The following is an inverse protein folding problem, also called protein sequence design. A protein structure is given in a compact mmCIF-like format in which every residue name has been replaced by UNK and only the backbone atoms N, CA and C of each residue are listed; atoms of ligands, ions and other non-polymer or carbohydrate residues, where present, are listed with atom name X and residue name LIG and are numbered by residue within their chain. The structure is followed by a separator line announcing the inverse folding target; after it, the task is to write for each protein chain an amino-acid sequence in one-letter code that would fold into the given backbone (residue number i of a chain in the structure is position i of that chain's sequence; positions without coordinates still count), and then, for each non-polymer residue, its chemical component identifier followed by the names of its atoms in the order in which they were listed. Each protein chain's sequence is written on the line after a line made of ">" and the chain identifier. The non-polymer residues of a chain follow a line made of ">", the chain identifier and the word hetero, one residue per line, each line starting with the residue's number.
data_IF_750432517900
#
_entry.id   IF_750432517900
#
_cell.length_a   1.000
_cell.length_b   1.000
_cell.length_c   1.000
_cell.angle_alpha   90.00
_cell.angle_beta   90.00
_cell.angle_gamma   90.00
#
_symmetry.space_group_name_H-M   'P 1'
#
loop_
_entity.id
_entity.type
_entity.pdbx_description
1 polymer ?
#
# COMPACT_ATOMS: atom_id res chain seq x y z
N UNK A 1 3.07 -19.11 30.28
CA UNK A 1 2.37 -19.02 29.02
C UNK A 1 0.63 -18.37 29.53
N UNK A 2 1.22 -16.86 29.36
CA UNK A 2 0.19 -16.21 29.61
C UNK A 2 -0.94 -15.50 28.62
N UNK A 3 -2.01 -16.21 28.42
CA UNK A 3 -2.93 -16.01 26.92
C UNK A 3 -3.06 -14.37 26.60
N UNK A 4 -2.37 -13.62 26.28
CA UNK A 4 -2.73 -12.18 25.46
C UNK A 4 -4.82 -12.25 25.22
N UNK A 5 -5.10 -12.01 26.55
CA UNK A 5 -6.98 -11.42 25.98
C UNK A 5 -7.04 -10.20 26.70
N UNK A 6 -6.37 -9.72 25.13
CA UNK A 6 -6.92 -7.88 25.82
C UNK A 6 -8.66 -7.72 25.29
N UNK A 7 -8.65 -6.98 26.47
CA UNK A 7 -10.67 -6.51 26.47
C UNK A 7 -11.15 -6.31 25.34
N UNK A 8 -12.08 -7.15 24.84
CA UNK A 8 -12.98 -6.57 23.03
C UNK A 8 -13.29 -5.39 22.63
N UNK A 9 -13.29 -4.66 23.91
CA UNK A 9 -14.18 -3.60 23.43
C UNK A 9 -13.34 -2.73 22.76
N UNK A 10 -12.09 -2.23 23.74
CA UNK A 10 -10.76 -1.58 23.23
C UNK A 10 -10.23 -1.98 21.92
N UNK A 11 -10.26 -2.67 21.25
CA UNK A 11 -9.94 -3.10 20.21
C UNK A 11 -10.98 -2.90 19.38
N UNK A 12 -12.29 -2.68 19.49
CA UNK A 12 -13.59 -2.53 18.98
C UNK A 12 -13.57 -1.38 18.53
N UNK A 13 -13.09 -0.85 19.49
CA UNK A 13 -13.72 1.25 20.14
C UNK A 13 -12.28 1.73 18.09
N UNK A 14 -10.78 0.79 18.55
CA UNK A 14 -9.95 1.23 17.90
C UNK A 14 -10.13 1.20 16.41
N UNK A 15 -11.11 0.09 16.37
CA UNK A 15 -11.37 -0.22 14.78
C UNK A 15 -12.36 0.23 14.08
N UNK A 16 -13.37 0.76 14.93
CA UNK A 16 -14.13 1.84 14.60
C UNK A 16 -13.59 3.36 14.01
N UNK A 17 -12.64 3.45 14.78
CA UNK A 17 -12.07 4.85 14.70
C UNK A 17 -11.74 4.85 13.38
N UNK A 18 -10.60 3.54 12.97
CA UNK A 18 -9.77 3.50 12.45
C UNK A 18 -10.71 3.60 11.02
N UNK A 19 -11.36 2.58 10.72
CA UNK A 19 -12.63 2.57 9.96
C UNK A 19 -13.11 3.90 9.66
N UNK A 20 -13.36 4.62 10.45
CA UNK A 20 -14.09 5.84 10.04
C UNK A 20 -13.34 7.23 9.26
N UNK A 21 -11.98 6.67 9.83
CA UNK A 21 -10.83 7.90 9.63
C UNK A 21 -10.38 7.82 8.02
N UNK A 22 -10.01 6.31 7.86
CA UNK A 22 -9.77 5.35 6.32
C UNK A 22 -11.05 5.33 5.02
N UNK A 23 -12.20 5.56 5.43
CA UNK A 23 -13.29 5.62 4.58
C UNK A 23 -13.24 7.02 4.59
N UNK A 24 -13.08 8.03 5.03
CA UNK A 24 -13.09 9.46 4.66
C UNK A 24 -11.83 9.58 4.07
N UNK A 25 -11.02 9.18 4.61
CA UNK A 25 -9.57 9.61 3.69
C UNK A 25 -9.80 8.69 2.04
N UNK A 26 -9.78 7.42 2.19
CA UNK A 26 -10.55 7.04 0.61
C UNK A 26 -11.78 7.36 -0.31
N UNK A 27 -12.44 8.31 0.23
CA UNK A 27 -13.56 9.15 -0.27
C UNK A 27 -12.70 10.67 -0.62
N UNK A 28 -12.03 11.14 -0.33
CA UNK A 28 -11.01 12.05 -0.15
C UNK A 28 -10.45 11.80 -1.53
N UNK A 29 -9.55 11.06 -0.98
CA UNK A 29 -8.72 10.04 -2.70
C UNK A 29 -8.91 10.09 -3.63
N UNK A 30 -10.55 9.58 -3.83
CA UNK A 30 -10.69 9.10 -5.18
C UNK A 30 -11.71 10.72 -5.63
N UNK A 31 -11.97 11.80 -5.05
CA UNK A 31 -11.93 12.99 -5.62
C UNK A 31 -10.96 13.67 -5.80
N UNK A 32 -10.15 13.80 -5.57
CA UNK A 32 -8.62 14.16 -5.42
C UNK A 32 -7.95 14.74 -6.65
N UNK A 33 -7.95 12.90 -7.11
CA UNK A 33 -6.85 12.88 -8.16
C UNK A 33 -7.49 11.70 -8.85
N UNK A 34 -7.80 11.98 -10.11
CA UNK A 34 -8.26 11.03 -11.06
C UNK A 34 -7.00 9.64 -11.06
N UNK A 35 -5.88 9.49 -11.01
CA UNK A 35 -4.98 8.70 -11.02
C UNK A 35 -5.94 7.45 -10.15
N UNK A 36 -6.32 7.88 -8.64
CA UNK A 36 -6.66 7.27 -7.73
C UNK A 36 -8.09 7.07 -7.21
N UNK A 37 -8.79 7.65 -8.90
CA UNK A 37 -10.20 7.07 -8.71
C UNK A 37 -11.11 6.23 -8.88
N UNK A 38 -10.08 5.29 -8.60
CA UNK A 38 -10.30 3.69 -8.54
C UNK A 38 -9.66 2.71 -7.27
N UNK A 39 -8.99 3.63 -6.03
CA UNK A 39 -8.96 2.95 -5.19
C UNK A 39 -9.51 2.64 -4.09
N UNK A 40 -8.96 1.38 -3.43
CA UNK A 40 -10.36 0.74 -2.76
C UNK A 40 -9.42 0.37 -1.40
N UNK A 41 -10.22 0.52 -0.05
CA UNK A 41 -9.67 -0.74 0.92
C UNK A 41 -9.80 -1.88 0.67
N UNK A 42 -8.63 -2.28 0.79
CA UNK A 42 -8.37 -3.98 0.86
C UNK A 42 -8.95 -4.40 2.46
N UNK A 43 -10.31 -5.01 2.02
CA UNK A 43 -10.80 -5.71 3.78
C UNK A 43 -10.17 -7.11 4.21
N UNK A 44 -9.21 -7.72 3.26
CA UNK A 44 -8.17 -8.72 3.72
C UNK A 44 -7.08 -8.11 4.00
N UNK A 45 -7.14 -8.44 6.02
CA UNK A 45 -6.21 -7.90 6.85
C UNK A 45 -6.57 -8.96 7.90
N UNK A 46 -5.33 -9.52 8.96
CA UNK A 46 -5.30 -9.84 10.29
C UNK A 46 -6.49 -9.00 11.47
N UNK A 47 -6.37 -7.83 10.74
CA UNK A 47 -7.31 -6.95 11.90
C UNK A 47 -8.78 -7.88 12.31
N UNK A 48 -9.03 -7.92 10.65
CA UNK A 48 -10.50 -8.75 11.00
C UNK A 48 -10.48 -10.34 11.14
N UNK A 49 -9.28 -10.68 10.96
CA UNK A 49 -8.98 -12.32 10.65
C UNK A 49 -8.17 -12.96 11.89
N UNK A 50 -7.79 -11.99 13.16
CA UNK A 50 -7.17 -11.83 14.41
C UNK A 50 -6.14 -12.81 13.98
N UNK A 51 -5.47 -13.11 13.22
CA UNK A 51 -4.03 -14.09 12.61
C UNK A 51 -2.78 -13.67 13.31
N UNK A 52 -2.56 -12.34 12.92
CA UNK A 52 -1.86 -11.31 13.14
C UNK A 52 -1.48 -10.02 14.05
N UNK A 53 -1.66 -10.04 14.98
CA UNK A 53 -1.83 -9.22 15.84
C UNK A 53 -0.95 -8.58 16.72
N UNK A 54 0.55 -7.43 16.34
CA UNK A 54 1.75 -7.52 17.11
C UNK A 54 1.56 -6.84 18.26
N UNK A 55 0.74 -5.63 18.14
CA UNK A 55 0.00 -4.58 18.95
C UNK A 55 -1.61 -4.69 18.95
N UNK A 56 -1.85 -4.19 19.86
CA UNK A 56 -3.76 -3.58 19.76
C UNK A 56 -3.64 -2.22 19.20
N UNK A 57 -2.46 -1.40 19.03
CA UNK A 57 -3.00 -0.27 18.46
C UNK A 57 -2.20 -0.17 17.16
N UNK A 58 -1.70 -1.33 16.23
CA UNK A 58 -0.95 -1.04 14.78
C UNK A 58 -1.77 -1.81 14.08
N UNK A 59 -2.16 -0.83 13.24
CA UNK A 59 -3.22 -1.09 11.73
C UNK A 59 -2.36 -0.84 10.33
N UNK A 60 -2.36 -2.47 9.71
CA UNK A 60 -1.90 -2.54 8.52
C UNK A 60 -3.20 -2.52 7.03
N UNK A 61 -3.07 -1.44 6.38
CA UNK A 61 -4.27 -1.09 5.63
C UNK A 61 -3.40 -0.53 4.17
N UNK A 62 -3.83 -1.84 3.44
CA UNK A 62 -3.73 -1.72 1.94
C UNK A 62 -5.30 -1.32 1.16
N UNK A 63 -4.20 -0.07 0.60
CA UNK A 63 -5.54 0.85 -0.30
C UNK A 63 -4.74 0.10 -1.56
N UNK A 64 -5.89 -0.43 -2.38
CA UNK A 64 -5.68 -1.77 -3.72
C UNK A 64 -6.27 -0.25 -4.71
N UNK A 65 -4.86 -0.13 -5.73
CA UNK A 65 -5.79 0.53 -6.78
C UNK A 65 -5.65 -0.51 -8.29
N UNK A 66 -6.41 -0.84 -9.04
CA UNK A 66 -6.65 -1.98 -9.51
C UNK A 66 -6.04 -1.03 -10.99
N UNK A 67 -4.81 -1.70 -11.75
CA UNK A 67 -4.34 -1.53 -12.79
C UNK A 67 -4.28 -2.79 -14.15
N UNK A 68 -4.62 -2.41 -15.18
CA UNK A 68 -4.40 -3.31 -16.42
C UNK A 68 -3.78 -2.80 -17.36
N UNK A 69 -3.23 -4.30 -18.45
CA UNK A 69 -2.24 -3.97 -19.16
C UNK A 69 -0.95 -3.78 -18.98
N UNK A 70 -0.13 -3.98 -17.45
CA UNK A 70 1.27 -4.02 -17.03
C UNK A 70 1.78 -4.66 -17.85
N UNK A 71 2.91 -3.96 -17.85
CA UNK A 71 4.14 -4.96 -18.05
C UNK A 71 5.15 -5.41 -16.53
N UNK A 72 6.07 -6.05 -16.43
CA UNK A 72 6.98 -6.52 -15.33
C UNK A 72 8.46 -6.83 -15.74
N UNK A 73 9.20 -5.94 -15.45
CA UNK A 73 10.27 -6.27 -15.77
C UNK A 73 10.89 -6.29 -14.19
N UNK A 74 12.10 -7.68 -14.01
CA UNK A 74 12.46 -7.99 -13.13
C UNK A 74 13.89 -6.91 -12.56
N UNK A 75 13.46 -6.43 -11.67
CA UNK A 75 14.41 -5.32 -11.09
C UNK A 75 15.95 -6.01 -10.52
N UNK A 76 15.79 -7.21 -10.13
CA UNK A 76 16.93 -8.49 -9.63
C UNK A 76 16.96 -9.33 -9.47
N UNK A 77 18.02 -10.08 -9.33
CA UNK A 77 17.78 -11.61 -9.24
C UNK A 77 16.88 -12.41 -8.47
N UNK A 78 16.09 -11.78 -7.53
CA UNK A 78 15.30 -12.23 -6.21
C UNK A 78 13.98 -12.84 -6.12
N UNK A 79 13.35 -12.23 -7.79
CA UNK A 79 12.22 -12.34 -8.35
C UNK A 79 11.19 -12.26 -7.30
N UNK A 80 11.21 -11.14 -6.55
CA UNK A 80 10.58 -9.80 -5.70
C UNK A 80 10.18 -8.42 -6.12
N UNK A 81 11.28 -7.92 -6.89
CA UNK A 81 11.41 -6.48 -7.35
C UNK A 81 11.24 -6.49 -8.68
N UNK A 82 9.94 -5.45 -8.98
CA UNK A 82 9.63 -5.34 -10.51
C UNK A 82 9.75 -3.82 -10.79
N UNK A 83 9.82 -4.02 -12.19
CA UNK A 83 9.76 -2.57 -12.81
C UNK A 83 8.36 -2.75 -13.58
N UNK A 84 7.98 -1.54 -13.20
CA UNK A 84 6.32 -2.03 -14.16
C UNK A 84 6.26 -0.60 -15.20
N UNK A 85 5.84 -1.09 -16.02
CA UNK A 85 5.08 -0.28 -16.97
C UNK A 85 3.69 -0.55 -18.02
N UNK A 86 2.94 0.42 -18.84
CA UNK A 86 2.08 0.03 -19.22
C UNK A 86 2.29 -0.35 -20.74
N UNK A 87 1.76 -1.48 -20.84
CA UNK A 87 1.90 -2.03 -22.33
C UNK A 87 1.24 -0.83 -23.13
N UNK A 88 -0.01 -0.20 -22.37
CA UNK A 88 -1.11 0.81 -23.56
C UNK A 88 -0.91 1.97 -22.77
N UNK A 89 -0.57 3.01 -22.59
CA UNK A 89 -0.58 3.93 -21.34
C UNK A 89 -2.31 4.25 -21.38
N UNK A 90 -3.17 4.12 -20.08
CA UNK A 90 -4.21 4.87 -19.99
C UNK A 90 -4.80 5.96 -20.73
N UNK A 91 -5.47 6.16 -21.85
CA UNK A 91 -5.87 7.60 -22.12
C UNK A 91 -6.97 8.70 -20.77
N UNK A 92 -7.34 7.81 -20.08
CA UNK A 92 -8.53 8.19 -19.64
C UNK A 92 -7.80 8.77 -17.88
N UNK A 93 -6.90 8.40 -17.74
CA UNK A 93 -6.22 9.03 -16.18
C UNK A 93 -5.09 9.23 -16.70
N UNK A 94 -4.32 10.47 -16.15
CA UNK A 94 -3.46 11.31 -16.70
C UNK A 94 -2.12 10.41 -15.63
N UNK A 95 -2.22 9.57 -15.78
CA UNK A 95 -0.41 8.61 -15.51
C UNK A 95 0.57 9.38 -15.93
N UNK A 96 0.57 10.23 -16.71
CA UNK A 96 2.04 10.91 -17.70
C UNK A 96 2.77 11.77 -16.03
N UNK A 97 2.25 12.34 -15.00
CA UNK A 97 3.11 12.60 -13.76
C UNK A 97 3.62 11.67 -12.97
N UNK A 98 3.23 10.61 -13.00
CA UNK A 98 4.20 9.52 -12.29
C UNK A 98 4.82 8.30 -13.11
N UNK A 99 5.40 8.87 -14.29
CA UNK A 99 6.46 8.07 -15.03
C UNK A 99 7.18 8.36 -15.11
N UNK A 100 8.45 7.55 -15.05
CA UNK A 100 9.65 8.30 -15.84
C UNK A 100 9.97 8.41 -16.80
N UNK A 101 11.79 9.08 -17.25
CA UNK A 101 11.58 9.06 -18.74
C UNK A 101 11.62 8.16 -19.49
N UNK A 102 11.93 7.08 -18.98
CA UNK A 102 12.09 5.56 -19.68
C UNK A 102 10.84 4.71 -19.88
N UNK A 103 9.39 5.77 -19.29
CA UNK A 103 8.17 5.07 -18.98
C UNK A 103 7.77 4.00 -18.42
N UNK A 104 8.71 4.20 -17.33
CA UNK A 104 8.44 3.11 -15.91
C UNK A 104 7.75 4.06 -14.71
N UNK A 105 6.85 3.21 -14.26
CA UNK A 105 5.52 4.07 -13.33
C UNK A 105 6.77 4.20 -11.81
N UNK A 106 6.49 5.19 -11.70
CA UNK A 106 7.59 6.08 -10.33
C UNK A 106 6.57 6.07 -9.01
N UNK A 107 6.81 4.25 -8.25
CA UNK A 107 6.70 4.17 -6.81
C UNK A 107 6.84 5.71 -5.95
N UNK A 108 7.81 6.31 -6.41
CA UNK A 108 8.09 7.49 -5.30
C UNK A 108 7.24 8.91 -5.62
N UNK A 109 7.12 8.61 -6.96
CA UNK A 109 5.79 10.21 -7.28
C UNK A 109 4.79 10.02 -6.76
N UNK A 110 4.13 8.70 -7.31
CA UNK A 110 2.68 7.92 -6.90
C UNK A 110 2.87 7.91 -5.25
N UNK A 111 3.95 7.50 -4.30
CA UNK A 111 3.79 7.78 -2.92
C UNK A 111 3.80 8.79 -2.56
N UNK A 112 4.68 9.85 -2.69
CA UNK A 112 4.25 11.24 -2.57
C UNK A 112 2.70 11.85 -2.86
N UNK A 113 2.42 11.69 -4.07
CA UNK A 113 1.28 12.59 -4.15
C UNK A 113 0.19 11.78 -3.53
N UNK A 114 0.16 10.41 -3.02
CA UNK A 114 -0.97 10.13 -2.07
C UNK A 114 -0.44 10.64 -1.16
N UNK A 115 0.70 10.50 -0.07
CA UNK A 115 0.95 11.14 0.69
C UNK A 115 0.52 12.82 1.10
N UNK A 116 0.64 13.78 0.25
CA UNK A 116 0.12 14.98 0.28
C UNK A 116 -1.37 15.19 0.01
N UNK A 117 -2.40 14.52 -0.30
CA UNK A 117 -3.62 14.20 -0.48
C UNK A 117 -4.21 13.87 0.87
N UNK A 118 -3.65 12.93 1.17
CA UNK A 118 -4.31 12.61 2.79
C UNK A 118 -3.48 13.19 3.95
N UNK A 119 -2.32 14.01 3.71
CA UNK A 119 -1.68 15.13 4.68
C UNK A 119 -2.71 16.51 4.55
N UNK A 120 -3.44 16.85 3.87
CA UNK A 120 -4.33 17.95 3.23
C UNK A 120 -5.72 17.57 4.09
N UNK A 121 -6.00 16.13 3.84
CA UNK A 121 -7.33 15.44 4.45
C UNK A 121 -7.29 15.62 5.88
N UNK A 122 -6.50 14.98 6.77
CA UNK A 122 -6.34 14.46 7.73
C UNK A 122 -6.33 16.30 8.90
N UNK A 123 -5.87 17.55 7.95
CA UNK A 123 -6.73 18.49 8.76
C UNK A 123 -7.86 18.59 8.60
N UNK A 124 -8.50 18.20 7.64
CA UNK A 124 -9.98 18.40 7.72
C UNK A 124 -10.89 17.23 8.26
N UNK A 125 -9.97 16.37 8.54
CA UNK A 125 -10.84 16.01 10.10
C UNK A 125 -10.92 16.38 11.37
N UNK A 126 -12.39 16.51 11.68
CA UNK A 126 -12.79 17.29 13.09
C UNK A 126 -13.18 16.10 14.10
N UNK A 127 -13.39 16.03 15.43
CA UNK A 127 -13.36 14.84 16.18
C UNK A 127 -12.31 14.56 16.66
N UNK A 128 -11.01 14.12 16.08
CA UNK A 128 -10.10 13.65 16.07
C UNK A 128 -8.80 14.25 15.74
N UNK A 129 -8.25 14.00 16.20
CA UNK A 129 -6.83 14.49 16.52
C UNK A 129 -6.05 13.41 15.10
N UNK A 130 -5.56 13.90 13.81
CA UNK A 130 -4.68 12.56 12.96
C UNK A 130 -3.62 13.23 12.64
N UNK A 131 -2.61 12.64 12.66
CA UNK A 131 -1.00 12.92 11.90
C UNK A 131 -1.09 12.39 10.78
N UNK A 132 0.39 12.60 10.07
CA UNK A 132 0.78 11.75 9.16
C UNK A 132 2.24 11.89 10.02
N UNK A 133 3.07 10.27 10.49
CA UNK A 133 3.81 10.54 10.91
C UNK A 133 5.54 10.78 10.00
N UNK A 134 6.32 11.35 10.23
CA UNK A 134 7.85 11.74 9.46
C UNK A 134 8.06 10.41 8.12
N UNK A 135 8.19 10.36 6.67
CA UNK A 135 8.53 9.51 6.35
C UNK A 135 9.92 8.82 6.60
N UNK A 136 9.45 7.45 6.44
CA UNK A 136 10.87 6.67 7.31
C UNK A 136 11.77 6.34 5.89
N UNK A 137 12.76 6.17 5.42
CA UNK A 137 13.36 5.91 4.53
C UNK A 137 13.08 4.39 3.94
N UNK A 138 13.16 4.14 2.54
CA UNK A 138 12.74 3.45 1.82
C UNK A 138 10.78 2.05 2.81
N UNK A 139 10.91 3.03 3.38
CA UNK A 139 9.04 2.34 3.89
C UNK A 139 8.44 3.06 2.56
N UNK A 140 7.46 1.99 2.61
CA UNK A 140 6.01 1.60 1.67
C UNK A 140 5.13 2.68 2.44
N UNK A 141 5.37 2.43 3.37
CA UNK A 141 3.94 2.53 4.04
C UNK A 141 3.88 4.10 4.38
N UNK A 142 2.77 5.19 4.44
CA UNK A 142 2.18 6.07 5.14
C UNK A 142 1.37 5.80 5.91
N UNK A 143 2.41 6.37 7.21
CA UNK A 143 1.73 5.89 8.59
C UNK A 143 1.15 7.15 9.24
N UNK A 144 -0.08 6.98 9.62
CA UNK A 144 -1.23 7.74 10.17
C UNK A 144 -0.84 8.08 11.45
N UNK A 145 -1.11 8.59 12.75
CA UNK A 145 -0.89 8.84 13.98
C UNK A 145 -2.10 9.26 14.36
N UNK A 146 -3.23 8.71 15.08
CA UNK A 146 -4.40 8.72 15.76
C UNK A 146 -4.55 9.15 17.08
N UNK A 147 -4.92 10.19 17.77
CA UNK A 147 -4.41 10.12 19.40
C UNK A 147 -6.10 9.71 19.19
N UNK A 148 -6.10 8.87 20.33
CA UNK A 148 -7.19 7.97 21.19
C UNK A 148 -6.78 7.77 22.74
N UNK A 149 -6.87 8.83 23.60
CA UNK A 149 -6.70 8.42 24.89
C UNK A 149 -7.55 7.94 25.54
N UNK A 150 -6.84 6.16 26.23
CA UNK A 150 -5.37 7.36 26.39
C UNK A 150 -4.19 6.60 26.33
N UNK A 151 -4.39 6.09 24.92
CA UNK A 151 -3.32 5.62 23.63
C UNK A 151 -3.20 6.19 22.52
N UNK A 152 -2.07 6.05 21.62
CA UNK A 152 -2.34 6.21 20.24
C UNK A 152 -1.90 4.96 19.21
N UNK A 153 -3.02 5.34 18.24
CA UNK A 153 -3.00 4.49 17.15
C UNK A 153 -1.97 4.52 16.15
N UNK A 154 -1.50 3.54 15.62
CA UNK A 154 -0.70 3.77 14.64
C UNK A 154 -1.39 3.25 13.13
N UNK A 155 -1.51 3.37 12.24
CA UNK A 155 -2.37 3.15 11.05
C UNK A 155 -0.90 3.20 9.47
N UNK A 156 -0.41 1.96 9.44
CA UNK A 156 0.35 2.02 8.67
C UNK A 156 -0.93 2.03 6.94
N UNK A 157 -0.59 2.75 6.29
CA UNK A 157 -1.42 2.66 4.94
C UNK A 157 -0.54 2.30 3.60
N UNK A 158 -0.40 1.61 3.13
CA UNK A 158 0.08 0.42 2.04
C UNK A 158 -0.53 0.82 0.63
N UNK A 159 0.23 1.44 -0.26
CA UNK A 159 -0.60 2.03 -1.75
C UNK A 159 -0.21 0.52 -2.45
N UNK A 160 -0.79 -0.25 -3.34
CA UNK A 160 -1.03 -1.49 -3.86
C UNK A 160 -1.79 -1.42 -5.21
N UNK A 161 -0.55 -1.74 -5.95
CA UNK A 161 -1.19 -2.20 -7.43
C UNK A 161 -2.28 -3.34 -7.76
N UNK A 162 -3.52 -3.94 -7.81
CA UNK A 162 -4.07 -5.38 -8.60
C UNK A 162 -3.85 -5.10 -9.63
N UNK A 163 -3.36 -6.32 -10.39
CA UNK A 163 -3.18 -6.54 -11.70
C UNK A 163 -3.62 -8.00 -12.24
N UNK A 164 -4.36 -7.99 -12.88
CA UNK A 164 -4.98 -8.88 -13.34
C UNK A 164 -4.54 -9.50 -14.60
N UNK A 165 -3.15 -9.94 -13.99
CA UNK A 165 -2.70 -11.06 -15.55
C UNK A 165 -2.12 -12.34 -14.72
N UNK A 166 -1.47 -13.49 -15.10
CA UNK A 166 -0.38 -14.37 -14.72
C UNK A 166 0.20 -13.98 -13.66
N UNK A 167 0.87 -14.91 -13.05
CA UNK A 167 1.45 -14.57 -11.80
C UNK A 167 3.13 -14.57 -12.31
N UNK A 168 4.33 -13.73 -11.98
CA UNK A 168 5.51 -13.43 -12.51
C UNK A 168 6.49 -14.80 -12.76
N UNK A 169 7.01 -15.52 -13.53
CA UNK A 169 7.78 -16.56 -13.82
C UNK A 169 8.49 -17.39 -12.77
N UNK A 170 9.30 -16.08 -11.60
CA UNK A 170 10.23 -16.48 -10.63
C UNK A 170 8.63 -17.14 -9.29
N UNK A 171 7.55 -17.07 -9.68
CA UNK A 171 6.21 -17.35 -8.64
C UNK A 171 6.34 -18.71 -8.89
N UNK A 172 6.43 -19.34 -9.97
CA UNK A 172 6.23 -20.91 -10.59
C UNK A 172 6.42 -21.89 -9.90
N UNK A 173 7.97 -21.60 -9.23
CA UNK A 173 8.02 -23.03 -8.41
C UNK A 173 7.91 -23.18 -6.76
N UNK A 174 6.82 -21.53 -6.39
CA UNK A 174 6.21 -21.30 -5.19
C UNK A 174 5.40 -21.94 -5.33
N UNK A 175 4.33 -21.45 -4.18
CA UNK A 175 3.16 -21.71 -3.44
C UNK A 175 3.23 -23.85 -3.23
N UNK A 176 3.72 -24.16 -2.86
CA UNK A 176 4.11 -25.63 -2.67
C UNK A 176 3.02 -26.44 -1.19
N UNK A 177 1.74 -26.26 -1.64
CA UNK A 177 0.69 -26.63 -1.10
C UNK A 177 -0.09 -28.16 -1.62
N UNK A 178 0.09 -28.11 -2.94
CA UNK A 178 -0.31 -29.72 -3.64
C UNK A 178 -0.32 -31.11 -2.69
N UNK A 179 0.49 -31.36 -2.10
CA UNK A 179 0.54 -32.28 -0.93
C UNK A 179 -0.69 -31.65 -0.06
N UNK A 180 -0.58 -30.66 0.18
CA UNK A 180 -1.50 -29.82 1.22
C UNK A 180 -3.14 -29.70 1.28
N UNK A 181 -3.29 -28.67 0.46
CA UNK A 181 -4.22 -28.46 -0.04
C UNK A 181 -5.03 -28.66 -1.69
N UNK A 182 -4.14 -29.14 -1.96
CA UNK A 182 -4.42 -30.01 -3.40
C UNK A 182 -4.11 -28.65 -4.56
N UNK A 183 -3.79 -29.45 -5.64
CA UNK A 183 -3.46 -29.01 -6.86
C UNK A 183 -4.76 -28.09 -7.16
N UNK A 184 -6.08 -28.29 -7.26
CA UNK A 184 -7.10 -27.72 -7.41
C UNK A 184 -7.18 -25.66 -7.25
N UNK A 185 -6.88 -26.05 -5.64
CA UNK A 185 -6.47 -24.77 -4.52
C UNK A 185 -5.30 -23.90 -4.93
N UNK A 186 -4.73 -24.55 -4.98
CA UNK A 186 -2.79 -23.72 -6.28
C UNK A 186 -3.53 -23.19 -7.21
N UNK A 187 -4.00 -23.86 -7.94
CA UNK A 187 -4.58 -23.14 -9.32
C UNK A 187 -5.28 -22.13 -9.25
N UNK A 188 -6.66 -22.29 -8.35
CA UNK A 188 -7.34 -21.52 -8.15
C UNK A 188 -6.86 -20.04 -7.14
N UNK A 189 -5.99 -20.11 -6.72
CA UNK A 189 -5.57 -18.99 -5.85
C UNK A 189 -3.94 -18.27 -7.01
N UNK A 190 -3.47 -19.27 -7.79
CA UNK A 190 -2.77 -18.44 -8.97
C UNK A 190 -4.04 -17.75 -10.30
N UNK A 191 -5.08 -18.23 -10.18
CA UNK A 191 -5.66 -17.14 -10.98
C UNK A 191 -6.22 -16.15 -10.65
N UNK A 192 -5.83 -15.85 -9.48
CA UNK A 192 -5.99 -14.46 -8.43
C UNK A 192 -5.46 -13.55 -9.14
N UNK A 193 -5.42 -11.77 -8.86
CA UNK A 193 -5.20 -11.31 -8.92
C UNK A 193 -3.74 -11.35 -8.48
N UNK A 194 -2.34 -10.28 -8.88
CA UNK A 194 -1.06 -10.19 -8.12
C UNK A 194 -1.34 -8.79 -7.80
N UNK A 195 -0.45 -8.77 -6.27
CA UNK A 195 -0.73 -7.34 -5.78
C UNK A 195 0.75 -6.96 -5.70
N UNK A 196 1.49 -5.59 -6.30
CA UNK A 196 2.59 -4.84 -5.82
C UNK A 196 2.37 -3.82 -5.33
N UNK A 197 3.80 -3.62 -4.43
CA UNK A 197 3.84 -2.89 -3.46
C UNK A 197 4.93 -2.14 -3.35
N UNK A 198 4.66 -0.54 -3.39
CA UNK A 198 5.58 0.48 -3.64
C UNK A 198 6.83 0.19 -2.73
N UNK A 199 7.41 -0.67 -2.46
CA UNK A 199 9.12 -0.91 -1.69
C UNK A 199 10.47 -0.83 -2.26
N UNK A 200 11.24 -0.46 -2.30
CA UNK A 200 12.39 0.16 -3.42
C UNK A 200 13.01 -0.96 -3.00
N UNK A 201 13.94 -1.95 -3.71
CA UNK A 201 14.96 -2.61 -3.92
C UNK A 201 16.65 -1.96 -3.30
N UNK A 202 16.90 -2.13 -2.23
CA UNK A 202 18.18 -2.34 -1.41
C UNK A 202 19.65 -2.36 -2.40
N UNK A 203 18.86 -3.50 -2.94
CA UNK A 203 20.68 -3.66 -3.97
C UNK A 203 20.57 -2.67 -5.05
N UNK A 204 19.53 -1.82 -5.67
CA UNK A 204 19.84 -0.47 -6.95
C UNK A 204 20.92 0.02 -6.29
N UNK A 205 22.19 0.77 -6.75
CA UNK A 205 22.81 1.29 -6.71
C UNK A 205 22.27 2.95 -6.85
N UNK A 206 21.37 2.87 -7.80
CA UNK A 206 20.91 4.24 -8.91
C UNK A 206 19.60 4.30 -7.79
N UNK A 207 19.46 5.53 -7.04
CA UNK A 207 18.28 6.09 -7.06
C UNK A 207 18.01 6.69 -7.57
N UNK A 208 16.87 6.09 -8.43
CA UNK A 208 15.98 6.62 -9.27
C UNK A 208 14.51 7.52 -8.63
N UNK A 209 14.61 8.81 -8.34
CA UNK A 209 13.42 9.51 -8.01
C UNK A 209 13.94 10.45 -6.60
N UNK A 210 15.85 10.72 -6.70
CA UNK A 210 16.65 11.90 -5.69
C UNK A 210 15.90 13.25 -6.86
N UNK A 211 14.99 14.25 -6.90
CA UNK A 211 15.91 15.53 -7.58
C UNK A 211 16.78 15.97 -6.14
N UNK A 212 17.80 16.09 -6.76
CA UNK A 212 18.84 16.74 -5.68
C UNK A 212 18.17 18.54 -5.93
N UNK A 213 17.06 18.51 -4.79
CA UNK A 213 16.97 20.21 -4.11
C UNK A 213 18.33 19.80 -3.21
N UNK A 214 19.41 20.87 -4.12
CA UNK A 214 20.27 21.68 -2.78
C UNK A 214 19.57 22.86 -2.82
N UNK A 215 19.27 22.50 -1.43
CA UNK A 215 19.05 23.77 -0.33
C UNK A 215 20.06 24.41 -0.15
N UNK A 216 20.82 25.06 -1.11
CA UNK A 216 22.31 25.85 -1.19
C UNK A 216 21.23 27.07 0.06
N UNK A 217 20.61 27.43 0.56
CA UNK A 217 20.32 28.78 1.52
C UNK A 217 21.79 29.62 1.78
N UNK A 218 21.19 31.28 0.84
CA UNK A 218 21.77 32.42 1.01
C UNK A 218 22.75 32.36 -0.05
#
# INVERSE_FOLDING_TARGET
>A
MVPILLAREDVSEAAALVNRVVSRLVQAIRGKDSCFSSIERQSAGSYYERVKISEPNEFDIMLVMPVARIQLDESDDTGAYYYVSFKRSPKEKDWAKFLEEDGKLSAFKMLQALREIIKQEVKNIKGVEVTVARKKAGSPAITLQIKNPPSEISVDIILTLEAQQSWPVSTQGGLKIEQWLGTKVRRDLRFRSLYLVAKQNKREKVLRGTSNMDNTKL
#
